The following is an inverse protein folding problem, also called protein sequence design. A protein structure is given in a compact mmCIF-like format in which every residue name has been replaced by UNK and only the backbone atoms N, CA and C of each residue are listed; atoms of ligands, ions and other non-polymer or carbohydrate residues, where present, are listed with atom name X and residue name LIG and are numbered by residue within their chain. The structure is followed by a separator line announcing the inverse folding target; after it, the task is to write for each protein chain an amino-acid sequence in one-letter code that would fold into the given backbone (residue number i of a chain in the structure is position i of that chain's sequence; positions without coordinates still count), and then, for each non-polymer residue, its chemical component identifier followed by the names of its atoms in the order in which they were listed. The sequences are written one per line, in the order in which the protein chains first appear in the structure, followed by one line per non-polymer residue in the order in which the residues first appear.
data_IF_686705796438
#
_entry.id   IF_686705796438
#
_cell.length_a   1.000
_cell.length_b   1.000
_cell.length_c   1.000
_cell.angle_alpha   90.00
_cell.angle_beta   90.00
_cell.angle_gamma   90.00
#
_symmetry.space_group_name_H-M   'P 1'
#
loop_
_entity.id
_entity.type
_entity.pdbx_description
1 polymer ?
#
# COMPACT_ATOMS: atom_id res chain seq x y z
N UNK A 1 -7.47 20.39 23.72
CA UNK A 1 -7.12 21.19 22.61
C UNK A 1 -5.85 21.00 21.59
N UNK A 2 -5.18 19.75 21.77
CA UNK A 2 -4.44 19.06 20.67
C UNK A 2 -5.22 18.87 19.77
N UNK A 3 -6.36 18.64 18.78
CA UNK A 3 -6.80 18.25 18.30
C UNK A 3 -7.06 19.50 17.20
N UNK A 4 -7.42 20.35 17.40
CA UNK A 4 -7.13 21.63 16.23
C UNK A 4 -5.92 22.04 16.19
N UNK A 5 -4.84 21.74 16.99
CA UNK A 5 -3.62 22.32 16.58
C UNK A 5 -3.22 21.61 15.43
N UNK A 6 -3.33 20.24 16.03
CA UNK A 6 -3.02 19.28 15.06
C UNK A 6 -3.61 19.25 13.33
N UNK A 7 -4.77 20.06 13.40
CA UNK A 7 -6.00 19.92 11.92
C UNK A 7 -5.17 21.90 11.43
N UNK A 8 -5.06 22.78 12.40
CA UNK A 8 -4.17 23.83 11.91
C UNK A 8 -3.03 23.67 11.68
N UNK A 9 -2.13 22.60 11.76
CA UNK A 9 -0.76 22.47 11.45
C UNK A 9 -1.13 21.74 10.20
N UNK A 10 -2.17 20.66 9.78
CA UNK A 10 -1.91 20.08 8.26
C UNK A 10 -2.43 21.43 7.27
N UNK A 11 -3.17 22.76 8.24
CA UNK A 11 -3.77 23.42 7.10
C UNK A 11 -2.88 24.57 6.82
N UNK A 12 -2.00 24.49 7.53
CA UNK A 12 -1.52 26.05 7.80
C UNK A 12 0.23 25.77 7.84
N UNK A 13 0.57 24.39 8.05
CA UNK A 13 2.22 23.68 8.39
C UNK A 13 2.67 24.36 9.49
N UNK A 14 3.54 23.05 9.85
CA UNK A 14 4.08 23.30 11.45
C UNK A 14 4.67 24.00 12.19
N UNK A 15 5.31 25.25 11.00
CA UNK A 15 6.05 26.27 11.23
C UNK A 15 5.13 27.13 11.37
N UNK A 16 4.05 27.76 12.18
CA UNK A 16 3.47 28.62 12.54
C UNK A 16 4.34 29.12 14.03
N UNK A 17 4.95 28.51 14.63
CA UNK A 17 5.02 29.07 15.70
C UNK A 17 6.32 29.42 15.76
N UNK A 18 7.37 29.66 14.67
CA UNK A 18 8.86 30.26 14.59
C UNK A 18 10.06 29.47 15.36
N UNK A 19 9.51 28.34 15.72
CA UNK A 19 10.43 27.59 17.13
C UNK A 19 11.05 26.67 16.12
N UNK A 20 10.88 26.49 14.92
CA UNK A 20 11.95 25.09 14.28
C UNK A 20 12.80 26.50 13.70
N UNK A 21 13.87 25.97 14.14
CA UNK A 21 15.43 26.25 13.48
C UNK A 21 14.89 25.63 12.06
N UNK A 22 14.89 26.98 10.66
CA UNK A 22 14.59 26.40 9.34
C UNK A 22 15.91 25.89 9.26
N UNK A 23 16.13 24.66 9.47
CA UNK A 23 16.97 23.86 8.86
C UNK A 23 17.07 23.74 7.44
N UNK A 24 17.21 24.54 6.45
CA UNK A 24 17.24 24.44 5.15
C UNK A 24 17.78 23.32 4.79
N UNK A 25 17.07 22.07 4.44
CA UNK A 25 17.16 21.18 4.34
C UNK A 25 16.87 20.95 2.94
N UNK A 26 17.98 21.08 1.73
CA UNK A 26 17.90 21.05 0.55
C UNK A 26 17.35 19.60 0.13
N UNK A 27 16.51 19.67 -1.36
CA UNK A 27 15.78 18.33 -1.78
C UNK A 27 16.40 17.39 -2.12
N UNK A 28 17.97 17.89 -2.58
CA UNK A 28 19.01 16.65 -2.67
C UNK A 28 19.22 15.57 -1.18
N UNK A 29 18.94 16.24 0.00
CA UNK A 29 19.64 15.40 1.40
C UNK A 29 18.93 14.11 1.01
N UNK A 30 20.05 13.21 1.54
CA UNK A 30 19.33 11.34 1.83
C UNK A 30 18.12 11.14 2.30
N UNK A 31 18.00 12.22 3.54
CA UNK A 31 16.88 11.62 4.27
C UNK A 31 15.62 11.98 3.90
N UNK A 32 15.22 13.12 2.76
CA UNK A 32 14.02 13.14 1.98
C UNK A 32 13.75 12.02 0.55
N UNK A 33 11.67 11.69 0.96
CA UNK A 33 11.61 11.26 0.03
C UNK A 33 11.60 10.81 -1.10
N UNK A 34 12.90 11.09 -1.84
CA UNK A 34 12.83 11.23 -3.60
C UNK A 34 11.14 11.08 -4.31
N UNK A 35 10.61 10.15 -3.69
CA UNK A 35 9.59 9.49 -4.41
C UNK A 35 7.80 10.28 -4.08
N UNK A 36 8.42 11.02 -2.61
CA UNK A 36 7.67 12.21 -2.38
C UNK A 36 7.62 13.71 -2.80
N UNK A 37 8.76 13.95 -3.19
CA UNK A 37 9.51 14.68 -4.32
C UNK A 37 8.93 14.75 -5.57
N UNK A 38 8.78 13.47 -6.07
CA UNK A 38 8.31 13.10 -7.61
C UNK A 38 6.61 12.77 -7.93
N UNK A 39 5.99 13.00 -7.02
CA UNK A 39 4.84 13.45 -6.59
C UNK A 39 3.57 12.44 -5.85
N UNK A 40 4.82 10.92 -5.17
CA UNK A 40 3.33 9.99 -4.57
C UNK A 40 4.75 8.93 -3.80
N UNK A 41 4.31 8.89 -2.79
CA UNK A 41 5.18 8.27 -1.33
C UNK A 41 4.22 6.75 -1.75
N UNK A 42 4.67 5.49 -1.76
CA UNK A 42 3.75 3.89 -1.43
C UNK A 42 3.71 3.65 0.08
N UNK A 43 4.22 4.84 0.79
CA UNK A 43 4.20 4.59 2.41
C UNK A 43 2.94 5.24 2.94
N UNK A 44 2.85 6.51 2.33
CA UNK A 44 1.65 7.27 2.39
C UNK A 44 -0.02 6.95 1.96
N UNK A 45 0.55 6.04 0.76
CA UNK A 45 -0.95 5.63 -0.21
C UNK A 45 -1.36 4.54 0.53
N UNK A 46 -0.45 3.63 1.13
CA UNK A 46 -0.58 2.59 1.48
C UNK A 46 -1.25 2.50 3.42
N UNK A 47 -0.79 3.19 3.74
CA UNK A 47 -1.27 3.58 5.08
C UNK A 47 -2.97 3.36 5.29
N UNK A 48 -3.15 2.75 6.61
CA UNK A 48 -4.32 1.96 6.29
C UNK A 48 -4.92 0.81 6.19
N UNK A 49 -4.15 0.49 4.91
CA UNK A 49 -4.63 -0.60 4.15
C UNK A 49 -3.82 -1.95 4.29
N UNK A 50 -4.33 -3.44 4.23
CA UNK A 50 -3.77 -4.41 4.25
C UNK A 50 -2.19 -4.80 3.92
N UNK A 51 -1.92 -3.71 3.26
CA UNK A 51 -0.62 -3.87 2.38
C UNK A 51 0.15 -2.63 3.63
N UNK A 52 -0.44 -2.21 4.77
CA UNK A 52 0.57 -0.69 5.23
C UNK A 52 1.76 -1.65 5.60
N UNK A 53 3.21 -0.38 4.65
CA UNK A 53 4.40 -0.63 4.87
C UNK A 53 4.74 0.25 5.98
N UNK A 54 3.92 0.49 6.69
CA UNK A 54 4.53 1.70 7.56
C UNK A 54 5.00 2.93 7.39
N UNK A 55 5.09 3.58 8.63
CA UNK A 55 5.21 4.99 8.39
C UNK A 55 6.49 5.06 7.44
N UNK A 56 7.12 6.20 6.34
CA UNK A 56 8.26 6.47 5.65
C UNK A 56 9.05 6.96 6.54
N UNK A 57 10.27 6.28 6.87
CA UNK A 57 11.52 6.75 7.63
C UNK A 57 12.43 7.41 6.53
N UNK A 58 11.44 8.78 5.51
CA UNK A 58 11.86 9.78 5.07
C UNK A 58 11.01 11.07 5.02
N UNK A 59 11.56 12.25 5.22
CA UNK A 59 11.26 13.26 5.54
C UNK A 59 10.19 13.95 4.11
N UNK A 60 8.66 13.80 4.62
CA UNK A 60 7.83 14.33 3.43
C UNK A 60 7.33 16.16 3.49
N UNK A 61 7.76 16.89 2.84
CA UNK A 61 7.64 17.70 3.15
C UNK A 61 7.24 18.70 1.86
N UNK A 62 5.80 19.19 2.27
CA UNK A 62 5.43 19.53 0.78
C UNK A 62 6.07 21.00 0.12
N UNK A 63 6.85 21.94 1.18
CA UNK A 63 7.60 22.74 0.91
C UNK A 63 8.81 22.45 -0.32
N UNK A 64 9.27 21.17 0.32
CA UNK A 64 10.62 20.80 -0.53
C UNK A 64 9.91 20.42 -2.07
N UNK A 65 8.49 19.66 -1.56
CA UNK A 65 7.88 18.84 -3.01
C UNK A 65 8.06 20.49 -4.15
N UNK A 66 7.11 21.43 -3.68
CA UNK A 66 6.98 22.93 -4.34
C UNK A 66 8.59 23.05 -5.02
N UNK A 67 9.74 23.24 -4.05
CA UNK A 67 10.96 23.61 -4.68
C UNK A 67 11.37 22.68 -5.61
N UNK A 68 11.41 21.33 -5.97
CA UNK A 68 11.74 20.57 -6.78
C UNK A 68 10.94 20.55 -7.96
N UNK A 69 9.49 20.48 -7.88
CA UNK A 69 8.63 21.01 -8.98
C UNK A 69 9.43 21.97 -9.67
N UNK A 70 9.29 22.98 -9.16
CA UNK A 70 10.22 24.39 -9.52
C UNK A 70 11.41 23.91 -10.31
N UNK A 71 12.43 23.06 -9.99
CA UNK A 71 13.91 22.47 -10.34
C UNK A 71 13.43 21.53 -11.86
N UNK A 72 12.13 20.98 -11.69
CA UNK A 72 11.85 20.25 -12.38
C UNK A 72 11.69 20.61 -13.82
N UNK A 73 10.81 21.86 -13.51
CA UNK A 73 10.18 22.68 -14.38
C UNK A 73 11.91 23.76 -15.13
N UNK A 74 12.59 23.76 -14.52
CA UNK A 74 14.16 24.17 -15.22
C UNK A 74 14.57 22.98 -15.82
N UNK A 75 14.19 21.62 -16.09
CA UNK A 75 14.58 20.54 -16.53
C UNK A 75 16.48 19.85 -15.70
N UNK A 76 16.54 20.44 -14.77
CA UNK A 76 17.93 19.64 -13.81
C UNK A 76 18.04 18.64 -13.55
N UNK A 77 16.10 18.11 -12.99
CA UNK A 77 16.41 16.84 -12.53
C UNK A 77 15.21 16.05 -12.62
N UNK A 78 14.87 15.07 -12.93
CA UNK A 78 14.26 13.61 -13.02
C UNK A 78 13.94 12.18 -12.19
N UNK A 79 13.11 12.61 -11.20
CA UNK A 79 13.35 11.29 -10.07
C UNK A 79 12.60 10.75 -10.66
N UNK A 80 11.60 11.12 -11.49
CA UNK A 80 10.19 10.00 -12.50
C UNK A 80 11.25 8.71 -12.34
N UNK A 81 11.95 8.83 -13.20
CA UNK A 81 12.18 6.97 -13.38
C UNK A 81 12.79 6.46 -12.51
N UNK A 82 13.22 6.76 -10.92
CA UNK A 82 13.34 6.08 -10.14
C UNK A 82 11.70 6.05 -9.30
N UNK A 83 10.85 6.69 -9.66
CA UNK A 83 9.65 6.68 -9.02
C UNK A 83 8.95 5.77 -9.76
N UNK A 84 8.60 5.63 -11.34
CA UNK A 84 8.36 4.60 -12.49
C UNK A 84 8.60 3.17 -11.85
N UNK A 85 10.32 2.99 -11.58
CA UNK A 85 10.56 1.57 -11.49
C UNK A 85 10.65 0.97 -9.80
N UNK A 86 9.87 1.69 -9.17
CA UNK A 86 9.13 1.38 -8.21
C UNK A 86 7.70 0.84 -8.45
N UNK A 87 7.06 1.69 -8.74
CA UNK A 87 5.49 1.34 -9.25
C UNK A 87 5.33 0.08 -9.88
N UNK A 88 6.43 -0.07 -10.74
CA UNK A 88 6.62 -1.58 -11.66
C UNK A 88 6.86 -2.36 -10.33
N UNK A 89 7.79 -2.61 -9.88
CA UNK A 89 8.14 -3.22 -9.15
C UNK A 89 6.51 -3.49 -8.10
N UNK A 90 5.99 -2.22 -7.45
CA UNK A 90 4.99 -2.81 -6.96
C UNK A 90 3.74 -3.61 -7.20
N UNK A 91 3.69 -3.27 -8.58
CA UNK A 91 2.05 -3.32 -9.61
C UNK A 91 2.82 -5.15 -9.77
N UNK A 92 3.66 -5.80 -9.88
CA UNK A 92 4.16 -7.18 -9.47
C UNK A 92 4.03 -7.55 -7.99
N UNK A 93 4.46 -7.20 -7.13
CA UNK A 93 4.16 -7.72 -5.73
C UNK A 93 2.77 -7.94 -5.48
N UNK A 94 1.44 -6.80 -6.28
CA UNK A 94 0.00 -7.06 -6.30
C UNK A 94 -0.59 -7.86 -7.15
N UNK A 95 0.39 -8.55 -8.20
CA UNK A 95 -0.16 -9.56 -9.09
C UNK A 95 -0.13 -10.74 -8.19
N UNK A 96 1.01 -10.78 -8.18
CA UNK A 96 1.88 -11.94 -7.35
C UNK A 96 0.75 -12.50 -5.83
N UNK A 97 0.14 -10.63 -5.15
CA UNK A 97 -0.81 -11.34 -4.28
C UNK A 97 -2.36 -11.67 -4.55
N UNK A 98 -2.61 -11.23 -5.57
CA UNK A 98 -3.72 -11.45 -6.65
C UNK A 98 -3.48 -12.85 -7.42
N UNK A 99 -2.80 -13.10 -7.98
CA UNK A 99 -2.67 -14.97 -8.58
C UNK A 99 -2.94 -15.67 -7.09
N UNK A 100 -2.10 -15.54 -5.87
CA UNK A 100 -2.35 -16.33 -4.89
C UNK A 100 -3.77 -16.15 -4.05
N UNK A 101 -4.54 -15.70 -4.10
CA UNK A 101 -5.42 -15.03 -3.44
C UNK A 101 -6.49 -16.01 -4.67
N UNK A 102 -6.57 -15.53 -5.80
CA UNK A 102 -7.26 -16.71 -6.84
C UNK A 102 -7.13 -17.90 -6.79
N UNK A 103 -5.34 -18.28 -6.96
CA UNK A 103 -5.76 -20.14 -6.45
C UNK A 103 -6.33 -20.30 -5.40
N UNK A 104 -6.14 -19.71 -4.25
CA UNK A 104 -6.93 -19.92 -2.81
C UNK A 104 -8.23 -20.41 -3.37
N UNK A 105 -9.06 -19.57 -3.61
CA UNK A 105 -10.27 -18.89 -4.10
C UNK A 105 -10.70 -20.90 -5.25
N UNK A 106 -9.68 -20.78 -6.51
CA UNK A 106 -9.81 -22.03 -7.04
C UNK A 106 -9.93 -23.32 -6.25
N UNK A 107 -8.53 -23.05 -5.29
CA UNK A 107 -8.46 -24.24 -4.52
C UNK A 107 -9.76 -24.55 -3.49
N UNK A 108 -10.60 -23.54 -2.77
CA UNK A 108 -11.67 -23.68 -1.89
C UNK A 108 -12.66 -23.90 -2.84
N UNK A 109 -13.78 -23.26 -3.65
CA UNK A 109 -14.02 -23.94 -4.59
C UNK A 109 -14.49 -25.62 -5.48
N UNK A 110 -13.11 -25.58 -5.59
CA UNK A 110 -12.95 -27.49 -5.74
C UNK A 110 -12.97 -28.19 -4.67
N UNK A 111 -12.63 -27.94 -3.16
CA UNK A 111 -12.97 -28.55 -2.43
C UNK A 111 -14.33 -28.82 -1.60
N UNK A 112 -15.02 -27.19 -2.13
CA UNK A 112 -16.62 -27.38 -2.02
C UNK A 112 -17.44 -28.25 -2.81
N UNK A 113 -16.99 -28.41 -3.94
CA UNK A 113 -17.27 -29.24 -5.01
C UNK A 113 -17.28 -30.89 -4.65
N UNK A 114 -15.92 -31.15 -4.23
CA UNK A 114 -15.53 -32.29 -3.94
C UNK A 114 -16.37 -32.46 -2.16
N UNK A 115 -16.42 -31.67 -1.45
CA UNK A 115 -17.30 -32.17 -0.36
C UNK A 115 -18.78 -32.28 -0.49
N UNK A 116 -19.30 -31.58 -1.43
CA UNK A 116 -20.50 -31.51 -2.33
C UNK A 116 -20.72 -33.44 -2.91
N UNK A 117 -20.01 -33.48 -3.98
CA UNK A 117 -19.99 -35.19 -4.46
C UNK A 117 -19.75 -35.86 -3.61
N UNK A 118 -18.95 -35.97 -2.30
CA UNK A 118 -18.88 -36.90 -1.39
C UNK A 118 -19.94 -36.87 -0.56
N UNK A 119 -20.71 -35.70 -0.28
CA UNK A 119 -22.19 -35.85 0.34
C UNK A 119 -23.48 -36.48 -0.16
N UNK A 120 -23.24 -36.60 -1.95
CA UNK A 120 -23.95 -37.21 -2.85
C UNK A 120 -23.60 -38.67 -2.62
N UNK A 121 -22.67 -38.93 -3.10
CA UNK A 121 -22.37 -40.61 -2.94
C UNK A 121 -22.48 -40.99 -1.50
N UNK A 122 -22.53 -40.74 -0.47
CA UNK A 122 -22.71 -41.18 0.46
C UNK A 122 -24.36 -41.53 1.41
N UNK A 123 -24.99 -40.58 -0.08
CA UNK A 123 -27.15 -40.68 0.46
C UNK A 123 -27.42 -41.17 -0.66
N UNK A 124 -26.48 -41.94 -1.07
CA UNK A 124 -26.97 -43.23 -2.30
C UNK A 124 -27.53 -43.94 -1.48
N UNK A 125 -29.07 -44.74 -2.35
CA UNK A 125 -29.53 -45.60 -1.29
C UNK A 125 -28.97 -46.84 -0.64
N UNK A 126 -28.26 -47.29 -1.73
CA UNK A 126 -27.53 -48.63 -1.46
C UNK A 126 -25.99 -48.62 -0.10
N UNK A 127 -26.27 -47.25 0.18
CA UNK A 127 -24.96 -46.82 1.51
C UNK A 127 -26.03 -47.10 2.48
N UNK A 128 -26.72 -46.29 2.16
CA UNK A 128 -28.12 -46.40 3.53
C UNK A 128 -28.60 -47.55 3.56
N UNK A 129 -28.72 -48.22 2.92
CA UNK A 129 -29.70 -49.87 3.36
C UNK A 129 -28.37 -50.57 3.63
N UNK A 130 -26.98 -50.38 3.65
CA UNK A 130 -26.04 -50.79 3.87
C UNK A 130 -25.97 -50.57 5.54
N UNK A 131 -25.91 -49.30 6.10
CA UNK A 131 -25.87 -48.93 7.31
C UNK A 131 -26.68 -49.22 8.24
N UNK A 132 -28.20 -49.40 7.76
CA UNK A 132 -29.20 -50.17 8.27
C UNK A 132 -28.99 -52.21 8.59
N UNK A 133 -28.43 -52.34 8.16
CA UNK A 133 -27.98 -53.89 8.63
C UNK A 133 -26.94 -53.87 9.88
N UNK A 134 -26.21 -52.77 9.93
CA UNK A 134 -25.54 -52.91 11.39
C UNK A 134 -25.66 -52.88 12.05
#
# INVERSE_FOLDING_TARGET
MDAFRKQLDVLMGANRNGDVEEVSRNYYDRDVCRLFLAGLCPHDLFQLTKMDLGPCSKIHSLQLRKDYEEAKAKGTENFDRELEDMIERLIVECDRKIQRALKRLADDDAKAAIAISVSEVTLTDDILQLSKQI
#
